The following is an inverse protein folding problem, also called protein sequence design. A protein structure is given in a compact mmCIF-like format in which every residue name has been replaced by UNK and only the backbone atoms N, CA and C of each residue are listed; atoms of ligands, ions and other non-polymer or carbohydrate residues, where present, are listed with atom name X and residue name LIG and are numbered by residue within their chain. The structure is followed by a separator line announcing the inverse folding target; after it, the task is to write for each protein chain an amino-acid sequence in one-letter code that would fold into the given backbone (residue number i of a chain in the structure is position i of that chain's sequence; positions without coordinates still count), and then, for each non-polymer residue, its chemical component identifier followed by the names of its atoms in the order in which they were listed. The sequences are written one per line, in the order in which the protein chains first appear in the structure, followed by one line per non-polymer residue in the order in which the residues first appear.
data_IF_484040519611
#
_entry.id   IF_484040519611
#
_cell.length_a   1.000
_cell.length_b   1.000
_cell.length_c   1.000
_cell.angle_alpha   90.00
_cell.angle_beta   90.00
_cell.angle_gamma   90.00
#
_symmetry.space_group_name_H-M   'P 1'
#
loop_
_entity.id
_entity.type
_entity.pdbx_description
1 polymer ?
#
# COMPACT_ATOMS: atom_id res chain seq x y z
N UNK A 1 32.88 8.38 9.05
CA UNK A 1 32.32 9.99 8.57
C UNK A 1 31.10 9.80 7.70
N UNK A 2 30.75 8.46 7.66
CA UNK A 2 29.50 8.05 7.20
C UNK A 2 28.05 7.97 7.75
N UNK A 3 28.31 7.83 8.90
CA UNK A 3 27.09 7.99 10.19
C UNK A 3 26.50 9.46 10.62
N UNK A 4 27.55 10.31 10.01
CA UNK A 4 26.61 11.63 10.01
C UNK A 4 25.41 12.22 9.41
N UNK A 5 25.80 11.50 7.83
CA UNK A 5 24.49 11.71 7.04
C UNK A 5 23.12 10.71 7.76
N UNK A 6 23.44 10.07 8.41
CA UNK A 6 22.19 9.13 8.42
C UNK A 6 20.92 10.15 9.28
N UNK A 7 21.15 10.92 10.46
CA UNK A 7 19.86 11.97 10.56
C UNK A 7 19.11 12.87 9.56
N UNK A 8 20.08 13.08 8.70
CA UNK A 8 19.90 14.59 7.30
C UNK A 8 18.85 13.23 6.87
N UNK A 9 19.49 11.94 6.27
CA UNK A 9 18.61 11.45 5.37
C UNK A 9 17.40 11.01 6.00
N UNK A 10 17.05 10.31 7.40
CA UNK A 10 16.01 10.15 8.07
C UNK A 10 14.82 11.30 7.85
N UNK A 11 15.77 12.84 8.46
CA UNK A 11 15.11 13.32 8.20
C UNK A 11 14.16 14.31 6.97
N UNK A 12 15.15 13.92 5.92
CA UNK A 12 14.52 13.89 4.35
C UNK A 12 13.55 13.32 4.36
N UNK A 13 13.71 12.06 4.26
CA UNK A 13 12.71 11.02 3.93
C UNK A 13 11.36 10.87 5.11
N UNK A 14 11.14 11.50 6.29
CA UNK A 14 10.70 11.88 6.53
C UNK A 14 9.53 12.94 6.03
N UNK A 15 10.15 14.29 5.83
CA UNK A 15 9.81 15.79 5.67
C UNK A 15 9.25 14.99 4.07
N UNK A 16 9.59 14.30 3.03
CA UNK A 16 9.22 14.26 1.68
C UNK A 16 7.64 13.60 2.11
N UNK A 17 7.74 12.43 2.84
CA UNK A 17 6.52 11.53 3.32
C UNK A 17 5.34 12.71 4.05
N UNK A 18 5.57 13.23 4.69
CA UNK A 18 4.42 14.40 5.71
C UNK A 18 4.19 15.34 5.22
N UNK A 19 5.71 15.85 4.31
CA UNK A 19 4.71 16.71 2.93
C UNK A 19 3.34 16.06 1.83
N UNK A 20 4.04 14.84 1.68
CA UNK A 20 3.08 14.43 0.79
C UNK A 20 1.66 14.27 1.49
N UNK A 21 1.54 13.43 2.60
CA UNK A 21 0.39 13.77 3.11
C UNK A 21 -0.41 15.02 3.43
N UNK A 22 0.55 16.11 4.02
CA UNK A 22 -0.04 17.24 3.94
C UNK A 22 -0.58 17.84 2.74
N UNK A 23 -0.47 18.08 1.60
CA UNK A 23 -0.61 18.02 0.31
C UNK A 23 -2.01 17.31 0.10
N UNK A 24 -2.49 16.43 0.79
CA UNK A 24 -3.19 15.46 0.38
C UNK A 24 -4.92 16.07 1.43
N UNK A 25 -4.05 15.97 2.68
CA UNK A 25 -5.34 16.48 3.77
C UNK A 25 -5.50 17.99 3.18
N UNK A 26 -4.58 18.95 2.49
CA UNK A 26 -4.88 20.37 2.06
C UNK A 26 -6.24 20.14 1.11
N UNK A 27 -5.97 19.37 0.64
CA UNK A 27 -7.18 19.57 -0.63
C UNK A 27 -8.51 18.71 -0.22
N UNK A 28 -8.53 17.99 0.57
CA UNK A 28 -9.44 17.01 0.70
C UNK A 28 -10.44 17.83 2.40
N UNK A 29 -11.98 17.64 1.68
CA UNK A 29 -12.67 18.39 2.77
C UNK A 29 -13.04 17.67 3.71
N UNK A 30 -12.99 17.72 5.36
CA UNK A 30 -13.40 16.77 6.24
C UNK A 30 -14.96 17.10 6.46
N UNK A 31 -14.98 15.21 6.48
CA UNK A 31 -15.96 14.51 6.72
C UNK A 31 -16.95 14.96 8.27
N UNK A 32 -16.16 13.93 8.64
CA UNK A 32 -16.32 13.35 9.75
C UNK A 32 -14.63 12.53 10.70
N UNK A 33 -15.22 12.29 12.07
CA UNK A 33 -14.02 11.79 12.82
C UNK A 33 -14.83 10.34 13.62
N UNK A 34 -14.41 9.33 13.46
CA UNK A 34 -14.87 8.00 14.06
C UNK A 34 -13.77 7.08 14.68
N UNK A 35 -13.71 6.46 15.65
CA UNK A 35 -12.53 5.55 16.47
C UNK A 35 -11.49 6.25 16.45
N UNK A 36 -11.38 7.69 16.76
CA UNK A 36 -9.85 8.35 16.33
C UNK A 36 -9.33 8.14 14.79
N UNK A 37 -10.23 8.34 14.08
CA UNK A 37 -9.79 8.15 12.18
C UNK A 37 -10.40 9.22 11.93
N UNK A 38 -9.76 10.28 10.89
CA UNK A 38 -10.60 11.76 10.64
C UNK A 38 -10.83 11.16 9.00
N UNK A 39 -11.77 11.27 8.75
CA UNK A 39 -12.58 11.01 7.13
C UNK A 39 -12.43 12.33 6.55
N UNK A 40 -11.71 12.25 4.58
CA UNK A 40 -12.52 13.10 3.93
C UNK A 40 -12.60 13.16 3.05
N UNK A 41 -13.13 14.03 2.66
CA UNK A 41 -13.28 14.05 0.39
C UNK A 41 -12.71 14.65 -0.13
N UNK A 42 -12.27 13.86 -1.71
CA UNK A 42 -12.09 14.66 -2.87
C UNK A 42 -12.73 14.54 -4.24
N UNK A 43 -13.26 15.65 -4.22
CA UNK A 43 -14.18 15.16 -5.76
C UNK A 43 -13.65 14.60 -6.55
N UNK A 44 -14.07 13.77 -7.40
CA UNK A 44 -13.37 13.08 -8.76
C UNK A 44 -14.74 11.87 -9.11
N UNK A 45 -13.88 11.33 -10.36
CA UNK A 45 -14.24 10.95 -11.02
C UNK A 45 -14.99 9.01 -10.64
N UNK A 46 -13.77 9.28 -10.12
CA UNK A 46 -13.31 7.75 -9.81
C UNK A 46 -13.74 7.16 -8.20
N UNK A 47 -14.02 5.87 -7.92
CA UNK A 47 -14.62 5.67 -6.75
C UNK A 47 -13.23 4.94 -5.89
N UNK A 48 -12.58 5.40 -4.77
CA UNK A 48 -11.22 5.34 -4.73
C UNK A 48 -11.26 6.12 -3.32
N UNK A 49 -10.46 5.21 -2.37
CA UNK A 49 -9.64 5.41 -0.84
C UNK A 49 -8.40 5.93 -1.15
N UNK A 50 -8.00 6.34 0.23
CA UNK A 50 -6.43 6.47 0.60
C UNK A 50 -6.64 6.56 1.87
N UNK A 51 -5.95 5.31 2.88
CA UNK A 51 -5.64 5.78 4.11
C UNK A 51 -4.05 6.35 4.28
N UNK A 52 -3.99 7.15 5.13
CA UNK A 52 -3.23 8.03 5.67
C UNK A 52 -2.58 7.87 7.32
N UNK A 53 -1.55 6.89 7.69
CA UNK A 53 -1.51 6.51 9.06
C UNK A 53 0.43 7.91 8.89
N UNK A 54 0.08 8.57 9.78
CA UNK A 54 0.97 10.00 9.63
C UNK A 54 1.14 10.00 11.31
N UNK A 55 2.64 10.48 11.64
CA UNK A 55 2.68 10.75 13.25
C UNK A 55 2.35 12.31 13.39
N UNK A 56 2.80 13.13 12.48
CA UNK A 56 2.07 14.16 12.59
C UNK A 56 0.33 14.76 12.84
N UNK A 57 -0.04 13.83 11.36
CA UNK A 57 -1.23 13.72 11.15
C UNK A 57 -2.45 12.78 11.60
N UNK A 58 -1.94 12.34 12.29
CA UNK A 58 -2.60 10.59 12.55
C UNK A 58 -3.46 9.64 11.69
N UNK A 59 -4.33 8.99 12.44
CA UNK A 59 -5.00 8.44 11.18
C UNK A 59 -6.21 9.47 10.50
N UNK A 60 -5.94 9.02 9.00
CA UNK A 60 -6.90 9.41 8.32
C UNK A 60 -7.20 8.72 7.24
N UNK A 61 -8.33 8.77 6.52
CA UNK A 61 -8.99 8.12 5.22
C UNK A 61 -9.33 9.20 4.60
N UNK A 62 -9.06 9.37 2.93
CA UNK A 62 -9.12 10.25 2.41
C UNK A 62 -10.19 9.90 0.80
N UNK A 63 -11.83 10.05 0.92
CA UNK A 63 -12.30 9.10 0.00
C UNK A 63 -12.47 9.68 -1.44
N UNK A 64 -12.27 9.68 -2.61
CA UNK A 64 -11.90 10.30 -3.90
C UNK A 64 -12.78 9.76 -4.89
N UNK A 65 -13.86 10.76 -5.14
CA UNK A 65 -15.02 10.62 -6.01
C UNK A 65 -16.32 10.01 -4.70
N UNK A 66 -16.86 9.33 -4.84
CA UNK A 66 -18.36 8.48 -4.14
C UNK A 66 -18.23 7.55 -3.24
N UNK A 67 -18.36 7.39 -2.06
CA UNK A 67 -18.45 6.75 -0.83
C UNK A 67 -18.77 5.21 -1.13
N UNK A 68 -17.71 4.42 -1.38
CA UNK A 68 -17.54 2.99 -1.91
C UNK A 68 -17.27 2.31 -0.57
N UNK A 69 -18.20 1.11 -0.04
CA UNK A 69 -18.51 0.85 1.93
C UNK A 69 -17.28 -0.36 1.44
N UNK A 70 -17.43 -1.15 0.27
CA UNK A 70 -16.30 -2.39 -0.55
C UNK A 70 -14.74 -1.74 -0.44
N UNK A 71 -14.34 -0.26 -0.53
CA UNK A 71 -13.31 0.38 -0.24
C UNK A 71 -13.08 0.90 0.85
N UNK A 72 -13.66 1.41 1.61
CA UNK A 72 -13.79 1.58 3.26
C UNK A 72 -13.46 0.37 4.01
N UNK A 73 -13.46 -0.69 3.29
CA UNK A 73 -13.55 -2.06 4.26
C UNK A 73 -11.92 -2.55 3.95
N UNK A 74 -11.66 -2.36 3.00
CA UNK A 74 -9.88 -2.44 2.00
C UNK A 74 -9.52 -1.03 3.07
N UNK A 75 -9.48 -0.11 3.35
CA UNK A 75 -8.82 0.85 3.68
C UNK A 75 -8.83 0.49 5.49
N UNK A 76 -9.75 -0.21 5.49
CA UNK A 76 -9.98 -0.45 7.37
C UNK A 76 -8.98 -1.43 7.66
N UNK A 77 -8.24 -2.14 6.81
CA UNK A 77 -7.82 -2.95 6.90
C UNK A 77 -6.07 -2.48 7.08
N UNK A 78 -5.62 -1.38 6.22
CA UNK A 78 -4.65 -0.14 6.53
C UNK A 78 -4.82 0.20 7.33
N UNK A 79 -5.67 0.43 8.24
CA UNK A 79 -5.53 1.07 9.60
C UNK A 79 -5.22 0.29 11.06
N UNK A 80 -5.40 -0.53 10.83
CA UNK A 80 -4.81 -2.28 11.75
C UNK A 80 -3.44 -1.97 11.25
N UNK A 81 -2.88 -1.38 10.03
CA UNK A 81 -1.43 -2.34 10.10
C UNK A 81 -0.40 -1.01 10.79
N UNK A 82 0.71 -1.66 11.27
CA UNK A 82 1.95 -1.17 11.70
C UNK A 82 2.41 0.15 10.82
N UNK A 83 2.91 0.83 11.76
CA UNK A 83 3.38 2.35 10.82
C UNK A 83 4.82 2.05 9.86
N UNK A 84 4.38 0.97 8.88
CA UNK A 84 5.55 0.07 8.52
C UNK A 84 6.53 1.21 7.53
N UNK A 85 5.54 2.70 6.92
CA UNK A 85 6.81 3.63 6.41
C UNK A 85 7.45 4.10 6.91
N UNK A 86 7.66 4.51 8.47
CA UNK A 86 8.43 4.92 9.53
C UNK A 86 9.82 3.92 9.43
N UNK A 87 9.19 2.43 9.83
CA UNK A 87 10.38 1.91 10.14
C UNK A 87 11.16 1.83 9.14
N UNK A 88 10.33 1.28 7.80
CA UNK A 88 11.35 1.36 6.20
C UNK A 88 12.18 2.65 5.97
N UNK A 89 11.78 3.87 5.94
CA UNK A 89 12.66 5.04 6.11
C UNK A 89 13.49 5.35 7.19
N UNK A 90 13.54 4.88 8.17
CA UNK A 90 14.71 4.86 8.98
C UNK A 90 16.15 3.82 8.51
N UNK A 91 14.97 2.51 8.37
CA UNK A 91 15.99 1.36 7.88
C UNK A 91 16.51 2.46 6.48
N UNK A 92 15.93 2.89 5.55
CA UNK A 92 16.84 2.91 4.41
C UNK A 92 17.17 3.70 4.85
N UNK A 93 17.38 5.11 5.62
CA UNK A 93 18.29 6.08 6.04
C UNK A 93 19.49 5.43 6.23
N UNK A 94 19.68 4.52 6.93
CA UNK A 94 20.36 3.64 7.45
C UNK A 94 21.53 2.83 6.59
N UNK A 95 20.80 2.15 5.74
CA UNK A 95 21.67 1.46 4.70
C UNK A 95 22.08 2.03 3.48
N UNK A 96 21.41 3.23 3.12
CA UNK A 96 21.85 4.18 1.93
C UNK A 96 23.07 4.86 2.89
N UNK A 97 23.11 5.66 4.21
CA UNK A 97 24.13 6.09 4.61
C UNK A 97 25.72 5.13 4.58
N UNK A 98 24.98 3.82 4.73
CA UNK A 98 26.48 2.52 4.78
C UNK A 98 26.88 2.85 3.49
N UNK A 99 26.01 2.58 2.45
CA UNK A 99 26.41 2.12 1.53
C UNK A 99 24.88 2.39 -0.25
N UNK A 100 25.26 3.42 -0.61
CA UNK A 100 24.05 3.96 -1.82
C UNK A 100 23.93 2.81 -2.80
N UNK A 101 24.83 2.05 -3.10
CA UNK A 101 24.61 0.46 -3.58
C UNK A 101 23.70 -0.37 -3.19
N UNK A 102 23.06 -0.03 -1.71
CA UNK A 102 21.72 -0.52 -1.53
C UNK A 102 20.53 -0.26 -1.52
N UNK A 103 20.51 0.83 -2.25
CA UNK A 103 19.02 1.32 -3.02
C UNK A 103 18.06 0.32 -3.93
N UNK A 104 18.85 -0.49 -5.00
CA UNK A 104 18.24 -1.52 -5.69
C UNK A 104 17.47 -2.26 -4.55
N UNK A 105 18.25 -2.93 -4.05
CA UNK A 105 17.40 -3.59 -2.54
C UNK A 105 16.35 -2.97 -2.04
N UNK A 106 16.29 -2.08 -1.55
CA UNK A 106 15.70 -1.31 -0.58
C UNK A 106 14.20 -1.49 -1.10
N UNK A 107 14.48 -0.25 -2.84
CA UNK A 107 13.21 -0.99 -4.22
C UNK A 107 12.94 -2.20 -3.88
N UNK A 108 13.37 -3.01 -4.07
CA UNK A 108 12.79 -4.75 -3.86
C UNK A 108 11.87 -4.81 -2.76
N UNK A 109 12.54 -4.62 -1.37
CA UNK A 109 12.11 -4.86 -0.19
C UNK A 109 10.59 -3.61 -0.29
N UNK A 110 10.72 -2.86 -0.59
CA UNK A 110 9.73 -1.89 -0.26
C UNK A 110 8.36 -2.57 -1.46
N UNK A 111 8.71 -3.06 -2.68
CA UNK A 111 7.63 -3.60 -3.50
C UNK A 111 6.93 -5.19 -2.67
N UNK A 112 8.33 -5.62 -1.68
CA UNK A 112 7.70 -7.03 -1.54
C UNK A 112 6.50 -6.56 -0.11
N UNK A 113 7.15 -5.85 0.17
CA UNK A 113 6.24 -5.00 1.75
C UNK A 113 5.12 -4.97 1.51
N UNK A 114 5.15 -3.68 -0.11
CA UNK A 114 3.84 -3.19 -0.30
C UNK A 114 2.81 -4.04 -0.31
N UNK A 115 3.48 -5.15 -1.55
CA UNK A 115 2.30 -6.65 -1.88
C UNK A 115 1.83 -7.42 -1.07
N UNK A 116 2.64 -7.20 0.38
CA UNK A 116 2.30 -7.54 1.61
C UNK A 116 1.07 -7.44 2.23
N UNK A 117 1.25 -5.78 2.17
CA UNK A 117 0.26 -5.28 3.08
C UNK A 117 -1.35 -4.83 2.44
N UNK A 118 -0.93 -4.65 1.45
CA UNK A 118 -2.01 -4.54 0.38
C UNK A 118 -3.15 -6.16 0.44
N UNK A 119 -2.51 -7.23 0.69
CA UNK A 119 -2.68 -8.49 0.42
C UNK A 119 -3.39 -8.13 1.75
N UNK A 120 -2.59 -8.36 2.54
CA UNK A 120 -2.99 -7.88 4.24
C UNK A 120 -4.64 -7.11 4.41
N UNK A 121 -4.54 -6.07 3.68
CA UNK A 121 -5.79 -5.25 3.93
C UNK A 121 -6.93 -5.94 3.27
N UNK A 122 -6.76 -6.59 1.67
CA UNK A 122 -7.70 -7.31 1.46
C UNK A 122 -8.25 -9.05 2.09
N UNK A 123 -7.07 -9.30 2.72
CA UNK A 123 -7.71 -10.24 3.78
C UNK A 123 -8.37 -9.68 5.21
N UNK A 124 -8.50 -8.86 5.54
CA UNK A 124 -9.16 -7.94 6.59
C UNK A 124 -10.70 -7.57 6.17
N UNK A 125 -10.68 -7.25 5.09
CA UNK A 125 -11.93 -6.70 3.89
C UNK A 125 -12.67 -7.83 3.99
N UNK A 126 -12.10 -9.11 3.58
CA UNK A 126 -12.31 -10.22 3.48
C UNK A 126 -13.22 -11.51 4.57
N UNK A 127 -12.43 -11.18 5.13
CA UNK A 127 -12.59 -11.74 6.93
C UNK A 127 -13.53 -11.32 7.77
N UNK A 128 -13.53 -10.00 8.04
CA UNK A 128 -14.42 -9.51 8.72
C UNK A 128 -15.83 -8.94 7.96
N UNK A 129 -15.68 -8.30 6.73
CA UNK A 129 -16.73 -8.23 6.07
C UNK A 129 -17.40 -8.46 4.97
N UNK A 130 -16.59 -9.76 4.46
CA UNK A 130 -17.10 -11.15 3.60
C UNK A 130 -16.89 -9.99 1.99
N UNK A 131 -16.32 -9.14 2.22
CA UNK A 131 -15.81 -7.98 1.05
C UNK A 131 -14.79 -8.48 0.16
N UNK A 132 -14.93 -8.83 -1.02
CA UNK A 132 -13.35 -9.61 -2.36
C UNK A 132 -13.61 -8.39 -2.53
N UNK A 133 -12.10 -8.00 -3.13
CA UNK A 133 -11.71 -7.19 -4.29
C UNK A 133 -12.33 -7.62 -5.45
N UNK A 134 -12.81 -6.70 -6.65
CA UNK A 134 -13.81 -6.96 -8.15
C UNK A 134 -12.79 -6.25 -8.94
N UNK A 135 -12.83 -7.25 -10.06
CA UNK A 135 -12.20 -6.48 -11.09
C UNK A 135 -12.93 -6.95 -12.57
N UNK A 136 -12.90 -6.77 -13.47
CA UNK A 136 -12.95 -7.21 -14.64
C UNK A 136 -11.53 -7.45 -15.42
N UNK A 137 -10.73 -7.33 -15.06
CA UNK A 137 -9.42 -7.22 -15.62
C UNK A 137 -9.32 -8.96 -15.98
N UNK A 138 -9.42 -9.23 -17.34
CA UNK A 138 -8.96 -10.57 -17.35
C UNK A 138 -7.30 -11.09 -17.54
N UNK A 139 -7.05 -12.28 -16.85
CA UNK A 139 -5.64 -12.72 -16.40
C UNK A 139 -4.76 -12.76 -17.89
N UNK A 140 -3.98 -12.16 -18.08
CA UNK A 140 -3.01 -11.65 -19.33
C UNK A 140 -2.54 -13.01 -19.85
N UNK A 141 -2.80 -13.25 -21.50
CA UNK A 141 -2.06 -14.62 -21.68
C UNK A 141 -0.46 -14.85 -22.00
N UNK A 142 0.41 -14.07 -22.38
CA UNK A 142 1.92 -13.82 -22.00
C UNK A 142 2.00 -13.71 -21.28
N UNK A 143 3.46 -14.57 -20.50
CA UNK A 143 3.85 -14.39 -19.08
C UNK A 143 4.25 -13.48 -18.97
N UNK A 144 5.30 -12.74 -20.00
CA UNK A 144 5.82 -11.43 -19.67
C UNK A 144 4.97 -10.56 -19.34
N UNK A 145 3.78 -10.21 -19.53
CA UNK A 145 2.87 -9.17 -19.41
C UNK A 145 2.15 -9.23 -17.88
N UNK A 146 2.08 -10.54 -17.72
CA UNK A 146 1.75 -11.11 -16.41
C UNK A 146 3.13 -10.70 -15.20
N UNK A 147 4.30 -10.83 -15.56
CA UNK A 147 5.38 -10.73 -14.42
C UNK A 147 5.57 -9.08 -14.76
N UNK A 148 5.46 -7.91 -15.92
CA UNK A 148 5.57 -6.93 -16.02
C UNK A 148 4.49 -6.42 -14.71
N UNK A 149 3.09 -6.78 -14.65
CA UNK A 149 2.48 -6.44 -13.66
C UNK A 149 2.61 -6.77 -12.38
N UNK A 150 3.08 -7.84 -12.24
CA UNK A 150 3.60 -8.27 -11.01
C UNK A 150 4.92 -7.55 -10.40
N UNK A 151 5.62 -6.86 -10.97
CA UNK A 151 6.89 -6.17 -10.89
C UNK A 151 6.72 -4.58 -10.79
N UNK A 152 5.71 -3.88 -12.04
CA UNK A 152 5.47 -2.28 -12.07
C UNK A 152 4.04 -1.52 -11.34
N UNK A 153 2.94 -2.96 -11.45
CA UNK A 153 1.87 -2.15 -10.24
C UNK A 153 2.13 -1.91 -9.05
N UNK A 154 1.41 -1.57 -8.43
CA UNK A 154 1.56 -0.67 -7.06
C UNK A 154 0.96 -1.73 -6.36
N UNK A 155 -0.19 -2.92 -6.95
CA UNK A 155 -1.29 -3.64 -6.07
C UNK A 155 -0.81 -5.25 -6.75
N UNK A 156 -0.72 -6.16 -5.92
CA UNK A 156 -1.12 -7.31 -6.30
C UNK A 156 -1.92 -7.60 -7.71
N UNK A 157 -1.62 -7.97 -8.68
CA UNK A 157 -2.11 -8.21 -10.15
C UNK A 157 -4.01 -8.33 -9.43
N UNK A 158 -4.45 -7.16 -10.10
CA UNK A 158 -6.07 -7.58 -10.38
C UNK A 158 -6.64 -8.55 -10.49
N UNK A 159 -6.70 -9.48 -11.51
CA UNK A 159 -6.91 -11.33 -12.14
C UNK A 159 -6.72 -12.09 -10.24
N UNK A 160 -5.67 -11.71 -10.12
CA UNK A 160 -4.83 -12.61 -8.69
C UNK A 160 -5.94 -12.43 -7.83
N UNK A 161 -6.03 -10.71 -7.45
CA UNK A 161 -7.19 -10.42 -6.11
C UNK A 161 -8.47 -10.86 -6.71
N UNK A 162 -8.69 -10.56 -7.49
CA UNK A 162 -10.35 -11.08 -7.98
C UNK A 162 -10.61 -12.68 -8.04
N UNK A 163 -10.14 -13.38 -9.13
CA UNK A 163 -10.47 -14.76 -9.64
C UNK A 163 -10.06 -15.50 -8.66
N UNK A 164 -8.60 -15.68 -8.17
CA UNK A 164 -8.17 -16.49 -7.40
C UNK A 164 -8.55 -16.76 -5.92
N UNK A 165 -9.44 -17.77 -5.93
CA UNK A 165 -9.61 -18.13 -4.35
C UNK A 165 -8.87 -18.82 -3.95
N UNK A 166 -7.78 -18.81 -4.03
CA UNK A 166 -6.37 -18.93 -3.41
C UNK A 166 -5.54 -17.99 -3.22
N UNK A 167 -5.73 -16.61 -3.45
CA UNK A 167 -5.40 -15.45 -2.88
C UNK A 167 -5.96 -15.58 -1.59
N UNK A 168 -7.46 -15.68 -1.40
CA UNK A 168 -8.04 -15.14 0.07
C UNK A 168 -7.13 -16.09 0.95
N UNK A 169 -7.11 -17.51 0.22
CA UNK A 169 -6.62 -18.95 1.42
C UNK A 169 -4.98 -18.37 2.06
N UNK A 170 -5.20 -18.64 3.43
CA UNK A 170 -4.26 -18.12 4.35
C UNK A 170 -2.65 -19.44 3.98
N UNK A 171 -2.69 -20.39 3.57
CA UNK A 171 -2.30 -21.21 3.11
C UNK A 171 -0.92 -20.46 1.96
N UNK A 172 -1.27 -19.87 0.95
CA UNK A 172 -0.89 -19.60 -0.11
C UNK A 172 -0.01 -18.11 -0.02
N UNK A 173 0.74 -18.10 -0.75
CA UNK A 173 1.38 -17.15 -0.55
C UNK A 173 1.96 -16.34 -1.85
N UNK A 174 2.14 -14.65 -1.78
CA UNK A 174 2.34 -14.15 -2.34
C UNK A 174 3.19 -14.56 -3.68
N UNK A 175 4.41 -15.08 -3.06
CA UNK A 175 5.60 -15.64 -3.40
C UNK A 175 5.12 -17.00 -4.45
N UNK A 176 3.90 -17.65 -4.00
CA UNK A 176 3.44 -19.15 -4.36
C UNK A 176 2.85 -18.54 -5.37
N UNK A 177 2.03 -17.53 -5.71
CA UNK A 177 1.08 -17.15 -6.82
C UNK A 177 1.63 -16.84 -7.93
N UNK A 178 3.07 -15.60 -7.47
CA UNK A 178 4.06 -14.95 -8.72
C UNK A 178 4.70 -16.14 -9.20
N UNK A 179 5.57 -17.29 -8.55
CA UNK A 179 5.55 -18.42 -9.12
C UNK A 179 4.93 -18.76 -10.16
N UNK A 180 3.49 -19.61 -9.60
CA UNK A 180 2.68 -20.53 -10.58
C UNK A 180 2.64 -19.32 -12.03
N UNK A 181 2.68 -17.97 -11.91
CA UNK A 181 2.28 -16.88 -13.46
C UNK A 181 3.79 -17.22 -13.88
N UNK A 182 4.68 -17.43 -12.86
CA UNK A 182 6.02 -17.19 -13.74
C UNK A 182 6.47 -19.23 -14.35
N UNK A 183 5.41 -19.47 -13.94
CA UNK A 183 5.84 -21.18 -14.75
C UNK A 183 5.13 -21.95 -15.13
N UNK A 184 3.96 -21.63 -15.30
CA UNK A 184 2.69 -21.24 -16.46
C UNK A 184 3.15 -20.98 -17.61
#
# INVERSE_FOLDING_TARGET
MMLSFFPIAVAFLLLVYEYRNYRLLKKAKFLYEKDGVKYYEIEGDEDNAITIKSVVFGKNVIIIGKKNEKILAHEEGHLKQPYFMYYFFVISAFLIAYNIFTIPLLLFMYKLMFLHYERAADLYAYNKYHVKFESTTARPAKRIDRIRAWIFDTHPPDWVRAKEEKYYEKKNSLIKLLLNDLLS
#
